data_IF_608885200264
#
_entry.id   IF_608885200264
#
_cell.length_a   1.000
_cell.length_b   1.000
_cell.length_c   1.000
_cell.angle_alpha   90.00
_cell.angle_beta   90.00
_cell.angle_gamma   90.00
#
_symmetry.space_group_name_H-M   'P 1'
#
loop_
_entity.id
_entity.type
_entity.pdbx_description
1 polymer ?
#
# COMPACT_ATOMS: atom_id res chain seq x y z
N UNK A 1 -37.34 -59.04 -44.60
CA UNK A 1 -37.27 -58.05 -43.54
C UNK A 1 -36.27 -58.37 -42.70
N UNK A 2 -35.58 -56.66 -43.58
CA UNK A 2 -36.08 -55.58 -42.53
C UNK A 2 -35.07 -55.55 -41.13
N UNK A 3 -34.06 -54.65 -40.79
CA UNK A 3 -33.97 -53.92 -39.50
C UNK A 3 -34.32 -54.12 -38.57
N UNK A 4 -34.15 -53.42 -37.64
CA UNK A 4 -34.24 -53.14 -36.51
C UNK A 4 -32.31 -52.33 -35.58
N UNK A 5 -32.45 -51.08 -36.19
CA UNK A 5 -31.54 -50.10 -35.10
C UNK A 5 -31.10 -49.80 -34.01
N UNK A 6 -29.49 -50.28 -33.73
CA UNK A 6 -28.95 -50.12 -33.07
C UNK A 6 -28.70 -48.66 -32.88
N UNK A 7 -28.97 -48.21 -31.95
CA UNK A 7 -28.99 -46.53 -31.42
C UNK A 7 -27.49 -46.22 -30.44
N UNK A 8 -26.16 -45.21 -31.12
CA UNK A 8 -25.30 -45.04 -30.67
C UNK A 8 -25.50 -44.13 -29.67
N UNK A 9 -25.75 -43.92 -28.33
CA UNK A 9 -25.33 -42.49 -27.79
C UNK A 9 -24.01 -42.33 -27.25
N UNK A 10 -23.29 -41.48 -27.87
CA UNK A 10 -21.76 -40.87 -27.94
C UNK A 10 -22.21 -40.24 -26.68
N UNK A 11 -21.72 -40.60 -25.73
CA UNK A 11 -21.67 -39.25 -24.54
C UNK A 11 -20.16 -38.68 -24.61
N UNK A 12 -20.44 -37.05 -25.14
CA UNK A 12 -19.11 -36.25 -25.32
C UNK A 12 -18.64 -35.66 -23.75
N UNK A 13 -17.67 -36.43 -23.17
CA UNK A 13 -17.14 -35.99 -22.11
C UNK A 13 -16.63 -34.55 -22.38
N UNK A 14 -16.93 -33.33 -21.94
CA UNK A 14 -15.99 -32.40 -22.10
C UNK A 14 -15.16 -32.20 -21.02
N UNK A 15 -13.72 -32.28 -21.18
CA UNK A 15 -12.95 -31.91 -20.90
C UNK A 15 -12.28 -30.29 -19.93
N UNK A 16 -13.12 -30.65 -18.46
CA UNK A 16 -12.67 -29.45 -17.88
C UNK A 16 -11.19 -28.89 -17.31
N UNK A 17 -10.00 -28.42 -18.33
CA UNK A 17 -8.90 -27.67 -17.86
C UNK A 17 -9.48 -26.71 -16.93
N UNK A 18 -8.83 -27.10 -15.72
CA UNK A 18 -8.55 -26.06 -14.52
C UNK A 18 -7.53 -24.72 -15.00
N UNK A 19 -7.82 -23.71 -15.23
CA UNK A 19 -6.61 -23.22 -15.71
C UNK A 19 -5.90 -22.52 -14.27
N UNK A 20 -4.90 -23.11 -13.94
CA UNK A 20 -4.71 -22.61 -12.64
C UNK A 20 -4.29 -20.47 -13.08
N UNK A 21 -4.97 -19.69 -12.72
CA UNK A 21 -4.59 -18.46 -12.45
C UNK A 21 -3.21 -18.43 -11.71
N UNK A 22 -1.82 -18.30 -11.75
CA UNK A 22 -1.37 -17.70 -11.30
C UNK A 22 -1.12 -15.98 -11.38
N UNK A 23 -1.44 -16.05 -9.69
CA UNK A 23 -1.50 -14.05 -9.73
C UNK A 23 0.03 -13.75 -9.42
N UNK A 24 0.35 -12.97 -10.63
CA UNK A 24 1.32 -12.83 -10.99
C UNK A 24 1.53 -10.74 -9.84
N UNK A 25 2.48 -11.66 -8.62
CA UNK A 25 2.72 -10.58 -7.37
C UNK A 25 3.68 -9.24 -8.76
N UNK A 26 3.26 -8.62 -8.21
CA UNK A 26 4.22 -6.97 -9.29
C UNK A 26 5.55 -6.66 -7.82
N UNK A 27 6.27 -7.37 -8.46
CA UNK A 27 7.83 -7.37 -8.13
C UNK A 27 8.37 -8.31 -7.30
N UNK A 28 9.95 -8.64 -7.38
CA UNK A 28 10.46 -9.91 -6.78
C UNK A 28 11.62 -9.28 -5.75
N UNK A 29 11.38 -9.53 -4.62
CA UNK A 29 12.35 -8.79 -3.64
C UNK A 29 13.77 -9.59 -3.37
N UNK A 30 13.69 -11.30 -4.06
CA UNK A 30 15.17 -11.66 -4.57
C UNK A 30 15.90 -10.78 -5.62
N UNK A 31 14.97 -10.91 -6.55
CA UNK A 31 15.77 -10.31 -7.66
C UNK A 31 16.18 -8.18 -7.48
N UNK A 32 15.35 -7.90 -6.52
CA UNK A 32 15.34 -6.52 -6.18
C UNK A 32 16.71 -6.02 -5.65
N UNK A 33 17.17 -7.02 -4.58
CA UNK A 33 18.09 -7.49 -3.85
C UNK A 33 19.77 -7.80 -5.01
N UNK A 34 19.08 -8.10 -5.86
CA UNK A 34 20.35 -8.59 -7.09
C UNK A 34 20.51 -6.80 -8.07
N UNK A 35 19.73 -6.11 -7.61
CA UNK A 35 19.54 -4.94 -8.81
C UNK A 35 20.01 -3.61 -7.75
N UNK A 36 19.82 -4.16 -6.07
CA UNK A 36 20.43 -3.54 -5.03
C UNK A 36 22.13 -3.40 -5.69
N UNK A 37 22.91 -4.38 -6.17
CA UNK A 37 24.38 -3.90 -5.57
C UNK A 37 24.85 -2.88 -6.84
N UNK A 38 24.00 -2.64 -7.61
CA UNK A 38 24.27 -1.23 -8.17
C UNK A 38 24.45 0.00 -7.82
N UNK A 39 23.50 -0.22 -6.48
CA UNK A 39 23.47 1.14 -5.23
C UNK A 39 24.26 0.66 -4.02
N UNK A 40 24.66 -0.11 -4.20
CA UNK A 40 25.74 -0.81 -2.30
C UNK A 40 26.84 0.17 -2.60
N UNK A 41 27.54 0.33 -3.79
CA UNK A 41 28.48 1.27 -3.92
C UNK A 41 28.60 2.40 -2.95
N UNK A 42 27.38 3.00 -3.42
CA UNK A 42 26.94 4.28 -2.51
C UNK A 42 26.23 4.69 -1.09
N UNK A 43 25.27 3.45 -1.30
CA UNK A 43 24.30 3.39 -0.25
C UNK A 43 24.43 2.49 0.64
N UNK A 44 24.21 2.42 1.98
CA UNK A 44 23.35 1.16 2.45
C UNK A 44 21.97 0.90 3.34
N UNK A 45 21.41 0.09 3.21
CA UNK A 45 20.58 -0.65 4.04
C UNK A 45 20.56 -1.53 5.19
N UNK A 46 19.60 -1.82 6.28
CA UNK A 46 19.38 -2.69 7.08
C UNK A 46 20.46 -1.88 8.34
N UNK A 47 20.47 -3.17 9.43
CA UNK A 47 20.92 -2.45 10.51
C UNK A 47 22.51 -1.66 10.92
N UNK A 48 22.35 -1.29 11.33
CA UNK A 48 23.75 -0.16 11.27
C UNK A 48 24.26 0.80 10.19
N UNK A 49 23.35 0.57 9.21
CA UNK A 49 23.28 1.57 7.86
C UNK A 49 23.59 2.56 8.26
N UNK A 50 25.06 3.19 7.58
CA UNK A 50 25.50 4.59 7.75
C UNK A 50 25.23 5.38 6.10
N UNK A 51 25.68 6.76 6.22
CA UNK A 51 25.91 7.58 4.85
C UNK A 51 27.44 7.33 4.67
N UNK A 52 26.97 7.34 3.11
CA UNK A 52 28.98 7.16 2.77
C UNK A 52 28.95 8.06 1.62
N UNK A 53 28.80 8.14 -0.03
CA UNK A 53 29.19 8.63 -1.15
C UNK A 53 27.18 9.06 -1.29
N UNK A 54 26.43 8.19 -0.49
CA UNK A 54 25.33 8.63 -0.84
C UNK A 54 24.42 8.07 0.28
N UNK A 55 23.39 8.87 0.61
CA UNK A 55 22.83 8.64 2.36
C UNK A 55 22.16 6.93 2.38
N UNK A 56 22.20 6.75 3.69
CA UNK A 56 21.27 5.20 4.31
C UNK A 56 20.03 5.75 3.64
N UNK A 57 19.77 4.38 3.00
CA UNK A 57 18.46 4.16 2.74
C UNK A 57 17.23 3.19 3.21
N UNK A 58 17.51 3.20 5.07
CA UNK A 58 16.28 2.82 5.33
C UNK A 58 15.36 3.98 6.18
N UNK A 59 14.11 3.26 5.55
CA UNK A 59 13.14 4.62 5.87
C UNK A 59 12.96 5.59 4.60
N UNK A 60 13.11 4.89 3.94
CA UNK A 60 12.95 6.14 2.24
C UNK A 60 11.31 6.41 1.84
N UNK A 61 10.89 5.41 1.84
CA UNK A 61 9.56 5.59 1.41
C UNK A 61 9.11 6.90 2.04
N UNK A 62 8.22 7.50 1.88
CA UNK A 62 7.33 8.62 2.56
C UNK A 62 8.01 9.92 3.33
N UNK A 63 9.49 9.79 3.29
CA UNK A 63 10.21 10.29 3.46
C UNK A 63 10.73 11.83 2.68
N UNK A 64 10.68 13.23 3.13
CA UNK A 64 10.88 14.17 2.16
C UNK A 64 12.42 14.19 1.58
N UNK A 65 12.35 14.68 0.34
CA UNK A 65 14.14 14.57 -0.01
C UNK A 65 15.02 15.60 0.39
N UNK A 66 16.22 14.93 0.69
CA UNK A 66 17.24 16.02 1.31
C UNK A 66 17.07 16.22 2.79
N UNK A 67 17.05 15.54 3.66
CA UNK A 67 16.63 15.91 4.85
C UNK A 67 17.42 14.57 6.25
N UNK A 68 17.97 13.42 5.60
CA UNK A 68 18.95 13.02 6.43
C UNK A 68 19.87 14.32 6.92
N UNK A 69 19.58 14.38 8.07
CA UNK A 69 20.91 15.29 9.14
C UNK A 69 22.06 14.86 8.87
N UNK A 70 23.13 16.01 8.63
CA UNK A 70 24.65 15.47 8.42
C UNK A 70 25.37 15.31 6.98
N UNK A 71 24.47 14.18 6.11
CA UNK A 71 24.62 14.29 4.85
C UNK A 71 24.59 15.57 3.80
N UNK A 72 25.66 15.61 3.05
CA UNK A 72 25.37 16.96 2.33
C UNK A 72 25.05 16.66 1.14
N UNK A 73 23.79 17.00 0.95
CA UNK A 73 22.94 17.41 -0.40
C UNK A 73 23.64 17.59 -1.80
N UNK A 74 23.01 17.84 -2.67
CA UNK A 74 23.19 18.92 -3.90
C UNK A 74 22.03 19.76 -3.49
N UNK A 75 22.52 21.45 -3.92
CA UNK A 75 21.92 22.82 -3.77
C UNK A 75 20.30 22.41 -4.51
N UNK A 76 20.28 21.34 -5.64
CA UNK A 76 18.98 20.87 -6.23
C UNK A 76 18.07 20.68 -5.66
N UNK A 77 18.71 19.06 -4.92
CA UNK A 77 18.05 18.05 -3.84
C UNK A 77 16.95 18.58 -2.76
N UNK A 78 18.12 19.76 -1.97
CA UNK A 78 17.25 20.46 -1.13
C UNK A 78 16.31 21.21 -1.25
N UNK A 79 16.23 21.81 -2.56
CA UNK A 79 15.59 22.85 -3.40
C UNK A 79 14.17 21.77 -3.47
N UNK A 80 14.56 20.81 -4.28
CA UNK A 80 13.03 20.06 -4.56
C UNK A 80 12.32 19.33 -3.29
N UNK A 81 13.28 18.75 -2.13
CA UNK A 81 12.76 18.38 -1.19
C UNK A 81 11.75 19.71 0.05
N UNK A 82 12.25 21.15 -0.14
CA UNK A 82 11.62 22.33 0.21
C UNK A 82 10.60 22.11 -0.35
N UNK A 83 10.37 21.91 -1.82
CA UNK A 83 9.41 22.34 -2.43
C UNK A 83 8.17 21.44 -2.57
N UNK A 84 8.55 20.15 -1.62
CA UNK A 84 7.43 19.60 -1.22
C UNK A 84 7.94 17.99 -1.45
N UNK A 85 9.05 17.63 -2.67
CA UNK A 85 9.49 16.76 -2.77
C UNK A 85 9.55 15.03 -2.08
N UNK A 86 8.67 14.31 -1.88
CA UNK A 86 8.61 12.82 -0.90
C UNK A 86 9.00 11.81 -1.59
N UNK A 87 9.44 10.85 -1.30
CA UNK A 87 9.90 9.62 -1.87
C UNK A 87 8.22 8.92 -1.66
N UNK A 88 7.60 8.87 -3.02
CA UNK A 88 6.42 7.53 -2.88
C UNK A 88 7.25 6.62 -3.91
N UNK A 89 6.61 5.44 -3.74
CA UNK A 89 7.02 4.68 -5.28
C UNK A 89 7.25 5.40 -6.68
N UNK A 90 6.09 6.21 -6.57
CA UNK A 90 6.38 6.58 -8.19
C UNK A 90 7.32 7.35 -8.47
N UNK A 91 7.36 8.48 -7.60
CA UNK A 91 8.52 9.51 -7.24
C UNK A 91 10.33 8.71 -7.64
N UNK A 92 10.21 7.92 -6.59
CA UNK A 92 11.35 6.94 -6.86
C UNK A 92 11.54 5.76 -7.28
N UNK A 93 10.69 5.78 -8.31
CA UNK A 93 10.60 4.71 -9.63
C UNK A 93 11.22 6.08 -11.13
N UNK A 94 10.69 7.05 -10.98
CA UNK A 94 10.94 8.58 -12.16
C UNK A 94 12.24 8.79 -11.73
N UNK A 95 13.33 9.08 -10.57
CA UNK A 95 14.07 8.88 -9.73
C UNK A 95 15.08 8.21 -10.25
N UNK A 96 15.16 6.93 -10.06
CA UNK A 96 15.91 5.76 -10.10
C UNK A 96 16.19 5.00 -11.63
N UNK A 97 14.94 5.52 -12.79
CA UNK A 97 15.13 5.55 -14.22
C UNK A 97 16.17 6.89 -14.62
N UNK A 98 15.83 8.20 -14.11
CA UNK A 98 16.83 8.96 -14.62
C UNK A 98 16.63 9.97 -13.59
N UNK A 99 17.85 9.99 -12.37
CA UNK A 99 17.92 10.56 -11.46
C UNK A 99 18.37 12.52 -11.67
N UNK A 100 19.17 12.77 -13.15
CA UNK A 100 19.57 13.54 -13.60
C UNK A 100 17.52 14.92 -14.36
N UNK A 101 17.14 13.83 -14.75
CA UNK A 101 15.91 14.33 -15.58
C UNK A 101 14.61 14.83 -14.23
N UNK A 102 14.48 14.19 -12.98
CA UNK A 102 13.59 14.67 -11.87
C UNK A 102 14.23 15.65 -10.83
N UNK A 103 15.72 15.42 -10.68
CA UNK A 103 16.50 16.37 -10.25
C UNK A 103 17.59 17.12 -10.20
N UNK A 104 17.92 17.94 -11.21
CA UNK A 104 18.61 18.98 -12.38
C UNK A 104 20.24 19.04 -11.41
N UNK A 105 21.15 18.68 -12.05
CA UNK A 105 22.25 19.11 -11.07
C UNK A 105 22.58 18.09 -9.39
N UNK A 106 21.71 16.70 -9.66
CA UNK A 106 21.97 15.78 -8.16
C UNK A 106 23.31 15.36 -8.18
N UNK A 107 24.30 15.46 -7.44
CA UNK A 107 25.30 14.60 -6.90
C UNK A 107 25.03 12.93 -7.04
N UNK A 108 23.67 12.49 -7.28
CA UNK A 108 23.59 11.04 -7.53
C UNK A 108 24.08 10.57 -9.10
N UNK A 109 25.47 10.68 -9.38
CA UNK A 109 25.60 10.15 -10.47
C UNK A 109 25.36 8.82 -10.93
N UNK A 110 23.81 8.68 -11.08
CA UNK A 110 23.60 7.35 -11.60
C UNK A 110 23.36 7.42 -13.11
N UNK A 111 23.24 6.38 -13.85
CA UNK A 111 22.44 6.26 -15.35
C UNK A 111 21.18 5.82 -15.38
N UNK A 112 20.71 5.46 -14.20
CA UNK A 112 19.34 4.85 -13.91
C UNK A 112 19.56 3.39 -14.34
N UNK A 113 17.78 2.91 -13.68
CA UNK A 113 17.49 1.53 -14.72
C UNK A 113 16.55 1.76 -15.72
N UNK A 114 16.74 1.54 -17.14
CA UNK A 114 15.75 1.69 -17.87
C UNK A 114 14.57 0.11 -17.73
N UNK A 115 14.93 -0.77 -17.75
CA UNK A 115 14.04 -1.95 -17.38
C UNK A 115 13.28 -1.45 -16.03
N UNK A 116 11.48 -1.47 -16.43
CA UNK A 116 10.75 -1.38 -15.30
C UNK A 116 10.63 -2.17 -14.52
N UNK A 117 10.25 -3.51 -14.79
CA UNK A 117 10.48 -5.22 -14.08
C UNK A 117 11.73 -5.00 -12.84
N UNK A 118 12.56 -4.27 -13.10
CA UNK A 118 14.08 -4.19 -12.32
C UNK A 118 13.83 -3.31 -10.99
N UNK A 119 12.92 -1.90 -12.25
CA UNK A 119 12.71 -0.75 -10.91
C UNK A 119 12.01 -0.99 -9.39
N UNK A 120 10.59 -2.32 -10.28
CA UNK A 120 9.36 -2.76 -9.64
C UNK A 120 10.42 -3.37 -8.09
N UNK A 121 11.01 -4.18 -8.75
CA UNK A 121 11.91 -5.77 -8.18
C UNK A 121 12.94 -4.83 -7.10
N UNK A 122 13.37 -3.45 -7.06
CA UNK A 122 14.46 -3.08 -6.30
C UNK A 122 13.22 -2.49 -5.06
N UNK A 123 12.01 -1.68 -5.61
CA UNK A 123 11.44 -0.60 -4.84
C UNK A 123 10.75 -1.81 -4.29
N UNK A 124 10.39 -2.75 -4.42
CA UNK A 124 9.58 -4.17 -3.27
C UNK A 124 11.28 -4.67 -2.76
N UNK A 125 12.42 -4.59 -2.81
CA UNK A 125 13.54 -4.91 -1.71
C UNK A 125 13.85 -3.83 -1.03
N UNK A 126 13.46 -2.84 -1.85
CA UNK A 126 14.08 -1.20 -0.70
C UNK A 126 12.70 -1.41 0.57
N UNK A 127 11.36 -2.02 0.43
CA UNK A 127 10.65 -1.20 1.60
C UNK A 127 10.42 -2.43 2.67
N UNK A 128 11.57 -3.79 2.35
CA UNK A 128 11.85 -4.16 3.62
C UNK A 128 12.83 -3.55 4.79
N UNK A 129 13.32 -2.40 4.21
CA UNK A 129 14.02 -1.62 4.85
C UNK A 129 13.47 -0.03 5.64
N UNK A 130 12.42 -0.39 5.27
CA UNK A 130 12.07 1.33 5.57
C UNK A 130 10.46 1.42 7.14
N UNK A 131 10.69 -0.09 7.58
CA UNK A 131 10.39 -0.52 8.64
C UNK A 131 9.70 1.17 10.07
N UNK A 132 8.62 1.43 9.38
CA UNK A 132 8.11 2.36 9.46
C UNK A 132 6.44 1.95 9.15
N UNK A 133 5.18 1.49 9.79
CA UNK A 133 3.85 1.20 9.55
C UNK A 133 3.98 2.42 8.56
N UNK A 134 4.37 3.43 8.61
CA UNK A 134 3.99 4.76 7.36
C UNK A 134 5.04 4.75 6.24
N UNK A 135 5.89 3.86 5.89
CA UNK A 135 6.49 3.80 4.94
C UNK A 135 6.27 2.47 3.66
N UNK A 136 5.03 2.24 3.79
CA UNK A 136 4.91 1.23 2.65
C UNK A 136 4.02 1.79 1.29
N UNK A 137 4.72 1.47 0.45
CA UNK A 137 4.14 2.10 -0.65
C UNK A 137 2.69 1.69 -1.01
N UNK A 138 1.98 1.31 -0.29
CA UNK A 138 0.42 1.27 -0.12
C UNK A 138 -0.45 2.13 0.88
N UNK A 139 0.36 2.92 0.96
CA UNK A 139 -0.48 4.26 1.03
C UNK A 139 -0.68 5.42 0.26
N UNK A 140 -1.32 4.80 -1.10
CA UNK A 140 -3.04 4.05 -0.93
C UNK A 140 -3.14 2.69 -1.82
N UNK A 141 -3.87 1.60 -1.85
CA UNK A 141 -4.96 1.94 -0.37
C UNK A 141 -4.93 0.75 0.36
N UNK A 142 -5.85 0.25 1.45
CA UNK A 142 -6.11 -0.72 1.83
C UNK A 142 -6.98 -1.41 1.21
N UNK A 143 -6.44 -2.10 0.34
CA UNK A 143 -7.20 -3.03 -0.65
C UNK A 143 -6.14 -3.61 -1.25
N UNK A 144 -6.09 -5.06 -0.62
CA UNK A 144 -5.44 -6.44 -1.10
C UNK A 144 -6.42 -6.53 -2.51
N UNK A 145 -5.92 -6.97 -3.66
CA UNK A 145 -7.03 -7.47 -4.24
C UNK A 145 -8.08 -9.03 -3.51
N UNK A 146 -7.63 -9.19 -2.40
CA UNK A 146 -8.34 -10.39 -1.60
C UNK A 146 -9.03 -9.46 -0.13
N UNK A 147 -8.85 -8.17 0.11
CA UNK A 147 -9.85 -7.62 0.92
C UNK A 147 -11.39 -7.27 0.52
N UNK A 148 -12.12 -7.74 -0.76
CA UNK A 148 -12.91 -7.89 -1.68
C UNK A 148 -13.92 -9.19 -0.86
N UNK A 149 -13.23 -10.10 -0.08
CA UNK A 149 -14.21 -10.87 0.53
C UNK A 149 -14.99 -10.86 1.76
N UNK A 150 -15.45 -9.53 1.69
CA UNK A 150 -16.64 -8.81 2.70
C UNK A 150 -17.82 -9.57 1.53
N UNK A 151 -18.41 -9.89 2.14
CA UNK A 151 -19.96 -10.72 1.61
C UNK A 151 -20.45 -9.30 1.41
N UNK A 152 -21.54 -8.94 -0.64
CA UNK A 152 -21.61 -8.34 -0.74
C UNK A 152 -22.64 -7.55 0.11
N UNK A 153 -23.26 -8.38 1.09
CA UNK A 153 -24.22 -8.01 1.91
C UNK A 153 -24.05 -7.17 2.84
N UNK A 154 -23.19 -7.26 3.32
CA UNK A 154 -22.31 -6.45 4.22
C UNK A 154 -22.33 -4.93 3.77
N UNK A 155 -21.52 -4.87 2.36
CA UNK A 155 -21.20 -3.93 1.44
C UNK A 155 -22.12 -3.19 1.14
N UNK A 156 -23.42 -3.71 0.78
CA UNK A 156 -24.61 -2.86 0.86
C UNK A 156 -25.43 -2.57 2.11
N UNK A 157 -24.81 -2.82 3.37
CA UNK A 157 -25.88 -1.98 4.28
C UNK A 157 -25.51 -0.35 4.67
N UNK A 158 -26.94 0.29 4.54
CA UNK A 158 -26.79 1.47 4.47
C UNK A 158 -26.57 2.07 6.23
N UNK A 159 -25.98 2.51 6.18
CA UNK A 159 -25.38 3.35 7.81
C UNK A 159 -26.32 4.14 7.95
N UNK A 160 -26.75 4.46 9.10
CA UNK A 160 -27.30 5.21 10.00
C UNK A 160 -26.42 6.34 10.47
N UNK A 161 -26.43 7.42 10.24
CA UNK A 161 -25.20 8.57 10.63
C UNK A 161 -25.51 9.19 12.00
N UNK A 162 -27.01 8.91 12.33
CA UNK A 162 -26.94 9.71 13.63
C UNK A 162 -26.65 8.97 14.73
N UNK A 163 -27.01 7.36 14.32
CA UNK A 163 -26.37 6.45 15.29
C UNK A 163 -25.03 6.17 15.52
N UNK A 164 -24.04 6.11 14.12
CA UNK A 164 -22.99 6.30 13.85
C UNK A 164 -22.55 7.46 14.95
N UNK A 165 -22.90 8.57 14.73
CA UNK A 165 -22.09 9.86 15.67
C UNK A 165 -21.89 9.22 16.88
N UNK A 166 -23.41 8.49 17.98
CA UNK A 166 -23.48 8.19 18.74
C UNK A 166 -22.41 7.08 19.44
N UNK A 167 -22.01 6.41 18.46
CA UNK A 167 -20.48 5.51 18.30
C UNK A 167 -19.34 5.73 18.57
N UNK A 168 -19.06 7.04 17.68
CA UNK A 168 -17.83 7.96 16.94
C UNK A 168 -17.49 8.34 18.62
N UNK A 169 -18.26 8.52 19.83
CA UNK A 169 -17.30 9.19 20.66
C UNK A 169 -16.27 8.27 21.15
N UNK A 170 -15.87 7.18 21.58
CA UNK A 170 -14.73 6.09 21.39
C UNK A 170 -13.98 6.37 20.68
N UNK A 171 -14.52 6.33 19.24
CA UNK A 171 -13.16 6.74 17.87
C UNK A 171 -12.68 8.44 18.06
N UNK A 172 -13.10 9.07 18.74
CA UNK A 172 -12.79 10.41 18.67
C UNK A 172 -12.19 10.76 19.95
N UNK A 173 -11.68 9.83 20.77
CA UNK A 173 -10.86 9.76 21.62
C UNK A 173 -8.93 9.45 21.07
N UNK A 174 -9.52 9.36 19.94
CA UNK A 174 -8.13 9.33 19.69
C UNK A 174 -8.03 9.35 17.89
N UNK A 175 -9.16 9.34 17.51
CA UNK A 175 -9.20 10.15 16.09
C UNK A 175 -9.67 11.48 15.83
N UNK A 176 -9.19 11.91 15.51
CA UNK A 176 -9.46 14.16 15.66
C UNK A 176 -11.19 13.47 14.57
N UNK A 177 -11.85 14.81 14.97
CA UNK A 177 -12.96 14.68 14.38
C UNK A 177 -12.63 15.63 13.22
N UNK A 178 -11.61 16.94 13.36
CA UNK A 178 -11.57 18.15 12.68
C UNK A 178 -10.49 17.79 11.21
N UNK A 179 -10.15 16.27 11.67
CA UNK A 179 -9.18 16.08 9.84
C UNK A 179 -7.68 16.07 10.44
N UNK A 180 -7.06 16.53 11.59
CA UNK A 180 -5.99 16.92 11.78
C UNK A 180 -5.01 15.43 11.94
N UNK A 181 -4.14 15.07 11.77
CA UNK A 181 -3.44 14.02 11.78
C UNK A 181 -2.14 14.17 13.14
N UNK A 182 -2.48 14.08 14.12
CA UNK A 182 -1.51 13.92 15.30
C UNK A 182 -0.84 12.73 15.41
N UNK A 183 -0.55 12.05 14.53
CA UNK A 183 0.13 10.55 15.28
C UNK A 183 -0.83 9.26 15.23
N UNK A 184 -1.89 9.80 14.88
CA UNK A 184 -3.39 8.94 14.92
C UNK A 184 -4.08 9.46 13.76
N UNK A 185 -4.01 8.46 12.57
CA UNK A 185 -4.43 8.96 11.04
C UNK A 185 -6.11 9.31 11.23
N UNK A 186 -6.65 10.31 10.62
CA UNK A 186 -7.86 10.89 10.15
C UNK A 186 -8.78 9.84 9.70
N UNK A 187 -9.58 9.97 10.08
CA UNK A 187 -10.96 8.72 9.63
C UNK A 187 -11.91 9.77 9.18
N UNK A 188 -11.94 11.23 9.17
CA UNK A 188 -12.96 12.18 8.60
C UNK A 188 -13.67 12.26 7.28
N UNK A 189 -13.89 12.50 6.36
CA UNK A 189 -14.37 12.47 5.04
C UNK A 189 -13.99 11.35 4.31
N UNK A 190 -13.66 10.00 5.10
CA UNK A 190 -13.51 8.90 4.67
C UNK A 190 -14.43 8.11 3.43
N UNK A 191 -14.41 8.04 2.38
CA UNK A 191 -15.52 7.28 2.19
C UNK A 191 -16.04 5.95 2.56
N UNK A 192 -17.47 5.56 2.74
CA UNK A 192 -18.05 4.89 3.88
C UNK A 192 -17.71 3.03 2.83
N UNK A 193 -17.71 2.90 2.10
CA UNK A 193 -17.20 1.63 1.50
C UNK A 193 -15.72 1.30 2.03
N UNK A 194 -14.97 2.51 2.10
CA UNK A 194 -13.55 2.13 2.12
C UNK A 194 -13.52 2.09 3.60
N UNK A 195 -14.22 2.83 4.92
CA UNK A 195 -14.33 2.77 6.10
C UNK A 195 -14.71 1.38 6.45
N UNK A 196 -15.92 0.63 5.89
CA UNK A 196 -16.51 -0.67 6.25
C UNK A 196 -15.34 -1.76 5.94
N UNK A 197 -14.19 -1.41 4.52
CA UNK A 197 -13.80 -2.60 4.24
C UNK A 197 -12.26 -2.50 5.13
N UNK A 198 -11.82 -1.51 5.55
CA UNK A 198 -10.78 -1.26 6.72
C UNK A 198 -11.18 -1.77 8.15
N UNK A 199 -12.46 -1.65 8.57
CA UNK A 199 -13.04 -1.99 9.92
C UNK A 199 -13.10 -3.65 9.81
N UNK A 200 -13.23 -3.95 8.95
CA UNK A 200 -13.36 -5.82 8.54
C UNK A 200 -12.46 -5.94 8.83
N UNK A 201 -10.71 -6.01 8.03
CA UNK A 201 -10.12 -6.31 7.84
C UNK A 201 -8.87 -5.98 9.14
N UNK A 202 -9.65 -5.44 9.99
CA UNK A 202 -8.96 -5.00 11.50
C UNK A 202 -9.33 -6.34 12.02
N UNK A 203 -11.21 -6.64 12.02
CA UNK A 203 -11.89 -7.33 12.64
C UNK A 203 -11.67 -9.07 12.49
N UNK A 204 -10.76 -9.22 11.42
CA UNK A 204 -10.86 -10.23 10.61
C UNK A 204 -9.06 -10.47 11.09
N UNK A 205 -8.48 -9.25 11.35
CA UNK A 205 -7.05 -9.22 11.76
C UNK A 205 -6.14 -10.00 10.85
N UNK A 206 -6.50 -9.64 9.65
CA UNK A 206 -6.01 -9.29 8.14
C UNK A 206 -4.73 -8.02 8.05
N UNK A 207 -5.40 -6.78 9.06
CA UNK A 207 -4.77 -5.44 9.19
C UNK A 207 -4.42 -5.80 10.87
N UNK A 208 -2.42 -5.73 10.34
CA UNK A 208 -1.83 -6.31 12.23
C UNK A 208 -1.96 -4.79 12.79
N UNK A 209 -3.08 -4.41 13.39
CA UNK A 209 -3.13 -3.20 14.70
C UNK A 209 -3.46 -3.35 16.19
N UNK A 210 -2.66 -4.05 17.23
CA UNK A 210 -3.46 -4.46 18.18
C UNK A 210 -4.41 -3.85 18.95
N UNK A 211 -4.66 -2.24 18.88
CA UNK A 211 -6.05 -1.00 19.54
C UNK A 211 -6.92 -1.22 17.81
N UNK A 212 -6.85 -0.94 17.02
CA UNK A 212 -7.80 -1.19 16.30
C UNK A 212 -8.47 -2.75 15.75
N UNK A 213 -7.50 -3.60 16.23
CA UNK A 213 -8.24 -4.82 15.89
C UNK A 213 -9.18 -5.24 17.23
N UNK A 214 -8.78 -4.85 18.34
CA UNK A 214 -10.20 -4.64 19.59
C UNK A 214 -10.68 -3.79 19.71
N UNK A 215 -10.98 -2.82 18.43
CA UNK A 215 -11.92 -1.63 18.34
C UNK A 215 -13.16 -2.11 17.65
N UNK A 216 -12.32 -2.80 16.32
CA UNK A 216 -13.11 -3.41 15.14
C UNK A 216 -13.77 -4.49 15.91
N UNK A 217 -13.21 -5.89 16.71
CA UNK A 217 -13.54 -6.90 17.14
C UNK A 217 -14.83 -7.01 17.99
N UNK A 218 -15.09 -5.67 18.43
CA UNK A 218 -16.21 -5.54 19.33
C UNK A 218 -17.16 -4.68 18.48
N UNK A 219 -17.40 -4.44 17.37
CA UNK A 219 -18.54 -3.89 16.63
C UNK A 219 -19.27 -4.93 15.56
N UNK A 220 -20.20 -4.53 15.71
CA UNK A 220 -21.76 -5.46 14.21
C UNK A 220 -21.25 -4.92 13.05
N UNK A 221 -21.27 -5.80 12.26
CA UNK A 221 -21.22 -4.92 10.40
C UNK A 221 -22.38 -4.02 10.21
N UNK A 222 -23.44 -3.60 11.13
CA UNK A 222 -24.27 -2.36 11.46
C UNK A 222 -23.72 -1.73 11.98
N UNK A 223 -22.98 -1.66 12.81
CA UNK A 223 -22.37 -0.59 13.94
C UNK A 223 -21.11 0.20 12.91
N UNK A 224 -20.31 -0.94 11.65
CA UNK A 224 -19.39 -0.68 10.91
C UNK A 224 -19.90 0.38 10.22
N UNK A 225 -21.35 0.10 9.71
CA UNK A 225 -22.04 0.61 8.36
C UNK A 225 -22.45 2.31 8.80
N UNK A 226 -22.90 2.47 10.17
CA UNK A 226 -23.58 3.38 10.82
C UNK A 226 -22.22 4.34 11.08
N UNK A 227 -21.42 3.82 11.58
CA UNK A 227 -20.03 4.71 11.87
C UNK A 227 -19.41 5.07 10.62
N UNK A 228 -19.39 4.26 9.39
CA UNK A 228 -19.17 4.50 8.02
C UNK A 228 -19.79 5.60 7.27
N UNK A 229 -21.15 5.98 7.19
CA UNK A 229 -22.23 6.96 7.23
C UNK A 229 -21.80 7.84 7.94
N UNK A 230 -21.51 7.90 9.06
CA UNK A 230 -21.23 9.26 9.78
C UNK A 230 -20.21 10.04 9.75
N UNK A 231 -19.24 9.51 9.35
CA UNK A 231 -17.48 10.04 9.21
C UNK A 231 -17.52 10.53 7.63
N UNK A 232 -18.14 9.19 6.71
CA UNK A 232 -18.17 10.46 5.28
C UNK A 232 -18.53 11.58 5.39
N UNK A 233 -19.52 12.28 6.09
CA UNK A 233 -20.25 13.20 6.10
C UNK A 233 -19.92 14.43 7.09
N UNK A 234 -18.76 14.01 7.94
CA UNK A 234 -18.02 15.14 8.34
C UNK A 234 -16.70 16.08 7.46
N UNK A 235 -16.81 16.86 7.68
CA UNK A 235 -16.21 17.58 6.44
C UNK A 235 -14.03 18.24 7.63
#
# INVERSE_FOLDING_TARGET
>A
MTVRFTSLLTFLAAALVAGVSSATEVGDAVNGAKVFQQCKACHQVGEGAKDRVGPQLNGVFGRRAGVIEGFRYSKSMDRMGNDGLTWTAQTLDAYIENPKALVSKTRMNFKGIKDAADRDDLLVYLRQFSDDPANFPEAEPTATATDHDIDPAILALQGDPEYGEYLAGDCSTCHQRDGEDAGIPSITNWPAEDFVVAMHAYKRKLRPHPVMQMMAGRLSDEEIAALAAYFEALE
#
